data_IF_326427076830
#
_entry.id   IF_326427076830
#
_cell.length_a   1.000
_cell.length_b   1.000
_cell.length_c   1.000
_cell.angle_alpha   90.00
_cell.angle_beta   90.00
_cell.angle_gamma   90.00
#
_symmetry.space_group_name_H-M   'P 1'
#
loop_
_entity.id
_entity.type
_entity.pdbx_description
1 polymer ?
#
# COMPACT_ATOMS: atom_id res chain seq x y z
N UNK A 1 -24.21 16.29 -24.31
CA UNK A 1 -23.43 15.40 -23.26
C UNK A 1 -23.73 14.28 -22.97
N UNK A 2 -25.07 13.85 -23.15
CA UNK A 2 -24.79 12.30 -22.82
C UNK A 2 -23.83 11.77 -23.80
N UNK A 3 -23.58 11.54 -24.99
CA UNK A 3 -22.28 10.96 -25.95
C UNK A 3 -21.12 11.12 -24.91
N UNK A 4 -20.54 11.95 -24.20
CA UNK A 4 -19.78 12.59 -23.51
C UNK A 4 -19.82 11.73 -22.47
N UNK A 5 -20.62 11.76 -21.96
CA UNK A 5 -21.15 10.85 -20.19
C UNK A 5 -20.89 9.33 -20.67
N UNK A 6 -21.61 8.93 -22.12
CA UNK A 6 -21.47 7.47 -22.28
C UNK A 6 -19.88 7.22 -22.38
N UNK A 7 -18.91 7.96 -23.74
CA UNK A 7 -17.74 7.68 -23.32
C UNK A 7 -16.95 8.16 -22.03
N UNK A 8 -17.31 8.90 -21.02
CA UNK A 8 -16.73 8.39 -19.76
C UNK A 8 -17.37 7.42 -19.05
N UNK A 9 -18.26 7.16 -18.78
CA UNK A 9 -18.41 6.16 -17.97
C UNK A 9 -17.88 4.80 -19.24
N UNK A 10 -17.79 4.60 -20.42
CA UNK A 10 -17.14 3.19 -20.85
C UNK A 10 -15.89 3.32 -20.56
N UNK A 11 -15.21 4.53 -20.67
CA UNK A 11 -13.67 4.59 -19.70
C UNK A 11 -13.41 4.09 -18.41
N UNK A 12 -14.47 4.62 -18.29
CA UNK A 12 -14.18 4.35 -16.15
C UNK A 12 -14.43 2.71 -16.10
N UNK A 13 -15.55 2.60 -16.66
CA UNK A 13 -15.65 0.75 -16.54
C UNK A 13 -14.86 0.14 -16.65
N UNK A 14 -14.09 0.23 -18.22
CA UNK A 14 -13.26 -0.66 -18.77
C UNK A 14 -11.67 -0.27 -18.36
N UNK A 15 -11.26 0.70 -17.46
CA UNK A 15 -10.28 1.17 -17.14
C UNK A 15 -10.01 1.29 -15.50
N UNK A 16 -11.02 1.09 -14.77
CA UNK A 16 -11.35 1.36 -13.20
C UNK A 16 -11.71 -0.03 -12.92
N UNK A 17 -11.99 -1.44 -13.36
CA UNK A 17 -12.27 -2.34 -13.13
C UNK A 17 -10.96 -3.28 -12.43
N UNK A 18 -10.07 -3.19 -13.10
CA UNK A 18 -8.36 -3.79 -12.83
C UNK A 18 -8.02 -2.69 -11.75
N UNK A 19 -8.13 -1.23 -11.79
CA UNK A 19 -7.82 -0.95 -10.47
C UNK A 19 -8.43 -0.95 -9.21
N UNK A 20 -9.75 -0.51 -9.38
CA UNK A 20 -10.12 -1.40 -8.07
C UNK A 20 -9.70 -2.77 -7.57
N UNK A 21 -10.16 -3.25 -8.20
CA UNK A 21 -9.44 -5.06 -8.18
C UNK A 21 -7.96 -4.99 -7.11
N UNK A 22 -7.02 -3.97 -7.84
CA UNK A 22 -5.53 -4.19 -7.36
C UNK A 22 -5.65 -3.30 -6.07
N UNK A 23 -6.55 -1.96 -6.14
CA UNK A 23 -6.57 -1.50 -4.49
C UNK A 23 -7.46 -2.15 -3.93
N UNK A 24 -8.24 -3.39 -3.88
CA UNK A 24 -8.72 -3.99 -3.32
C UNK A 24 -7.83 -5.26 -2.62
N UNK A 25 -6.94 -5.69 -3.72
CA UNK A 25 -5.84 -6.15 -2.69
C UNK A 25 -5.09 -5.80 -2.06
N UNK A 26 -4.51 -4.91 -2.56
CA UNK A 26 -3.97 -3.62 -1.35
C UNK A 26 -4.69 -3.85 -0.16
N UNK A 27 -5.65 -3.52 -0.24
CA UNK A 27 -6.24 -3.24 1.47
C UNK A 27 -6.08 -4.71 2.16
N UNK A 28 -6.03 -5.71 1.65
CA UNK A 28 -6.34 -7.08 2.36
C UNK A 28 -5.31 -7.05 3.58
N UNK A 29 -3.99 -6.84 2.73
CA UNK A 29 -2.93 -7.22 4.00
C UNK A 29 -2.90 -5.80 5.06
N UNK A 30 -3.81 -4.56 4.59
CA UNK A 30 -4.04 -3.47 5.70
C UNK A 30 -4.69 -4.06 6.80
N UNK A 31 -5.87 -4.55 6.30
CA UNK A 31 -6.91 -4.97 7.09
C UNK A 31 -6.25 -6.51 8.06
N UNK A 32 -5.50 -6.92 7.29
CA UNK A 32 -4.77 -8.04 7.93
C UNK A 32 -3.61 -7.86 8.86
N UNK A 33 -2.84 -6.70 8.94
CA UNK A 33 -2.22 -5.73 9.31
C UNK A 33 -2.55 -5.30 11.44
N UNK A 34 -4.42 -4.91 11.08
CA UNK A 34 -4.48 -4.39 12.24
C UNK A 34 -4.94 -5.47 13.24
N UNK A 35 -5.40 -7.03 12.97
CA UNK A 35 -5.67 -8.22 13.41
C UNK A 35 -4.77 -8.60 13.48
N UNK A 36 -3.29 -8.75 12.95
CA UNK A 36 -1.88 -9.19 13.51
C UNK A 36 -1.14 -8.48 14.54
N UNK A 37 -1.02 -6.94 14.04
CA UNK A 37 -0.05 -6.63 14.78
C UNK A 37 -0.74 -5.60 15.77
N UNK A 38 -2.06 -4.93 15.89
CA UNK A 38 -2.79 -4.61 17.15
C UNK A 38 -3.68 -5.32 18.03
N UNK A 39 -3.45 -6.46 17.91
CA UNK A 39 -4.05 -7.64 19.19
C UNK A 39 -3.09 -7.05 20.78
N UNK A 40 -4.46 -7.60 21.74
CA UNK A 40 -3.52 -7.30 22.56
C UNK A 40 -2.71 -8.40 23.35
N UNK A 41 -2.90 -9.44 23.04
CA UNK A 41 -1.94 -10.70 23.36
C UNK A 41 -0.99 -10.91 22.13
N UNK A 42 0.19 -10.86 23.16
CA UNK A 42 1.31 -11.33 21.88
C UNK A 42 1.74 -13.29 21.40
N UNK A 43 0.84 -13.57 21.85
CA UNK A 43 0.73 -15.15 22.07
C UNK A 43 0.60 -15.37 20.54
N UNK A 44 1.26 -16.18 19.62
CA UNK A 44 1.83 -16.27 18.60
C UNK A 44 1.10 -17.92 18.12
N UNK A 45 -0.82 -18.25 17.53
CA UNK A 45 -0.66 -18.98 17.50
C UNK A 45 -0.82 -19.33 15.66
N UNK A 46 -0.93 -20.56 15.56
CA UNK A 46 -1.12 -21.77 14.06
C UNK A 46 -1.34 -20.69 13.11
N UNK A 47 -2.59 -19.68 13.31
CA UNK A 47 -3.77 -18.70 12.64
C UNK A 47 -3.09 -17.61 12.71
N UNK A 48 -2.40 -17.18 13.81
CA UNK A 48 -1.58 -15.99 13.46
C UNK A 48 -0.42 -16.16 12.42
N UNK A 49 0.68 -17.02 12.03
CA UNK A 49 1.07 -17.61 11.50
C UNK A 49 0.67 -17.76 10.02
N UNK A 50 -0.13 -18.06 10.17
CA UNK A 50 -1.25 -18.41 8.96
C UNK A 50 -1.74 -17.22 8.70
N UNK A 51 -2.07 -16.45 9.08
CA UNK A 51 -2.23 -14.78 8.08
C UNK A 51 -1.13 -14.21 8.16
N UNK A 52 0.18 -13.91 8.80
CA UNK A 52 1.34 -13.57 8.86
C UNK A 52 1.49 -14.10 7.22
N UNK A 53 1.89 -15.02 6.90
CA UNK A 53 2.26 -15.56 5.32
C UNK A 53 0.73 -14.83 4.33
N UNK A 54 -0.13 -15.02 4.52
CA UNK A 54 -1.16 -14.41 3.87
C UNK A 54 -1.00 -12.90 3.83
N UNK A 55 -0.62 -11.74 5.09
CA UNK A 55 -0.31 -10.96 5.13
C UNK A 55 0.94 -10.75 4.33
N UNK A 56 2.28 -11.11 4.33
CA UNK A 56 3.38 -11.12 3.23
C UNK A 56 3.14 -11.88 2.13
N UNK A 57 1.97 -12.49 0.91
CA UNK A 57 1.61 -12.87 -0.17
C UNK A 57 0.74 -12.06 -0.77
N UNK A 58 0.24 -11.03 0.45
CA UNK A 58 -0.84 -10.00 -0.90
C UNK A 58 -0.33 -8.58 -0.51
N UNK A 59 0.87 -8.44 0.44
CA UNK A 59 1.45 -6.98 0.76
C UNK A 59 2.16 -6.75 -0.74
N UNK A 60 2.62 -7.37 -1.85
CA UNK A 60 3.32 -6.61 -3.01
C UNK A 60 2.07 -5.77 -3.62
N UNK A 61 0.96 -6.35 -3.92
CA UNK A 61 -0.17 -5.63 -4.91
C UNK A 61 -0.06 -4.19 -3.98
N UNK A 62 0.18 -3.91 -2.82
CA UNK A 62 0.21 -2.21 -2.52
C UNK A 62 1.26 -1.91 -3.40
N UNK A 63 2.37 -1.96 -2.98
CA UNK A 63 3.54 -1.24 -4.17
C UNK A 63 3.42 -1.42 -5.63
N UNK A 64 2.72 -2.64 -5.53
CA UNK A 64 2.61 -3.14 -7.36
C UNK A 64 1.70 -1.82 -7.78
N UNK A 65 0.81 -0.92 -6.95
CA UNK A 65 -0.12 0.07 -7.47
C UNK A 65 0.81 1.12 -8.31
N UNK A 66 1.95 1.34 -8.16
CA UNK A 66 2.86 2.27 -8.03
C UNK A 66 3.22 2.46 -9.52
N UNK A 67 3.54 1.07 -9.67
CA UNK A 67 3.77 0.92 -10.92
C UNK A 67 2.61 0.83 -11.58
N UNK A 68 1.24 0.99 -11.72
CA UNK A 68 0.36 0.81 -12.19
C UNK A 68 0.25 2.13 -13.55
N UNK A 69 0.92 3.16 -13.14
CA UNK A 69 1.01 4.22 -14.16
C UNK A 69 1.01 4.13 -15.52
N UNK A 70 1.32 2.97 -15.61
CA UNK A 70 1.50 2.06 -17.16
C UNK A 70 0.59 2.09 -17.42
N UNK A 71 -0.57 1.89 -16.81
CA UNK A 71 -2.06 1.37 -17.65
C UNK A 71 -2.48 3.17 -17.83
N UNK A 72 -2.20 4.05 -17.23
CA UNK A 72 -2.67 5.63 -17.55
C UNK A 72 -1.88 5.78 -18.76
N UNK A 73 -1.10 5.54 -19.35
CA UNK A 73 -0.71 5.90 -20.47
C UNK A 73 -0.78 4.60 -21.22
N UNK A 74 -1.75 3.54 -21.38
CA UNK A 74 -2.45 3.29 -22.44
C UNK A 74 -3.84 3.77 -22.49
N UNK A 75 -4.07 4.09 -20.92
CA UNK A 75 -5.46 4.80 -21.00
C UNK A 75 -5.50 5.82 -22.34
N UNK A 76 -4.24 7.08 -22.08
CA UNK A 76 -3.98 8.34 -22.84
C UNK A 76 -3.58 7.82 -24.13
N UNK A 77 -3.08 6.85 -24.51
CA UNK A 77 -2.88 6.02 -26.22
C UNK A 77 -4.51 5.55 -26.78
N UNK A 78 -5.48 5.55 -25.78
CA UNK A 78 -6.67 4.85 -26.35
C UNK A 78 -7.41 5.52 -27.22
N UNK A 79 -7.29 6.91 -27.12
CA UNK A 79 -8.26 8.08 -28.18
C UNK A 79 -9.66 8.65 -27.46
N UNK A 80 -9.00 8.82 -25.80
CA UNK A 80 -9.99 9.16 -25.17
C UNK A 80 -9.56 10.73 -25.12
N UNK A 81 -10.75 11.36 -25.29
CA UNK A 81 -10.52 13.06 -24.92
C UNK A 81 -9.87 13.47 -24.08
N UNK A 82 -8.90 14.35 -23.90
CA UNK A 82 -8.04 14.81 -23.27
C UNK A 82 -8.58 15.24 -22.27
N UNK A 83 -9.98 16.05 -21.80
CA UNK A 83 -10.56 16.26 -21.11
C UNK A 83 -11.01 15.43 -19.96
N UNK A 84 -11.54 14.20 -20.83
CA UNK A 84 -11.64 13.16 -19.60
C UNK A 84 -10.31 11.93 -18.54
N UNK A 85 -9.28 12.34 -20.09
CA UNK A 85 -7.79 12.00 -19.15
C UNK A 85 -7.54 12.70 -17.92
N UNK A 86 -8.03 14.06 -18.02
CA UNK A 86 -6.99 15.35 -16.97
C UNK A 86 -7.99 15.39 -15.93
N UNK A 87 -9.56 15.18 -16.01
CA UNK A 87 -10.36 15.59 -14.86
C UNK A 87 -10.88 13.72 -14.32
N UNK A 88 -10.64 13.14 -15.10
CA UNK A 88 -11.69 12.13 -14.32
C UNK A 88 -10.31 10.83 -14.52
N UNK A 89 -9.66 10.40 -15.61
CA UNK A 89 -8.40 9.27 -15.14
C UNK A 89 -7.34 9.54 -14.37
N UNK A 90 -6.73 11.05 -14.53
CA UNK A 90 -5.66 10.96 -13.81
C UNK A 90 -5.53 11.21 -12.69
N UNK A 91 -6.87 11.91 -11.71
CA UNK A 91 -7.18 11.99 -9.77
C UNK A 91 -7.58 10.84 -9.77
N UNK A 92 -8.25 9.62 -10.48
CA UNK A 92 -8.75 8.37 -10.21
C UNK A 92 -7.67 7.64 -9.84
N UNK A 93 -6.43 7.66 -10.59
CA UNK A 93 -5.28 6.90 -10.63
C UNK A 93 -4.45 7.10 -9.66
N UNK A 94 -4.45 8.72 -9.60
CA UNK A 94 -3.10 9.16 -8.79
C UNK A 94 -3.98 8.79 -7.34
N UNK A 95 -5.29 9.00 -6.88
CA UNK A 95 -6.06 8.54 -5.71
C UNK A 95 -5.90 7.42 -5.35
N UNK A 96 -5.81 6.26 -6.56
CA UNK A 96 -5.50 4.72 -6.21
C UNK A 96 -4.58 4.57 -5.91
N UNK A 97 -3.68 5.04 -6.11
CA UNK A 97 -1.95 5.54 -6.18
C UNK A 97 -1.80 5.35 -4.93
N UNK A 98 -2.10 6.38 -4.16
CA UNK A 98 -1.30 7.12 -3.17
C UNK A 98 -2.50 6.48 -2.06
N UNK A 99 -3.93 6.25 -2.10
CA UNK A 99 -4.66 5.58 -0.89
C UNK A 99 -3.91 3.88 -0.97
N UNK A 100 -3.67 3.14 -2.36
CA UNK A 100 -3.27 1.91 -1.93
C UNK A 100 -1.82 1.76 -1.32
N UNK A 101 -0.92 3.19 -1.49
CA UNK A 101 0.36 2.77 -1.03
C UNK A 101 0.21 3.57 0.52
N UNK A 102 -0.75 3.63 1.23
CA UNK A 102 -1.05 4.48 1.94
C UNK A 102 -1.42 3.12 2.96
N UNK A 103 -1.98 2.26 2.31
CA UNK A 103 -2.40 0.95 2.88
C UNK A 103 -0.95 -0.32 2.92
N UNK A 104 -0.03 -0.20 2.54
CA UNK A 104 0.93 -0.48 2.80
C UNK A 104 1.47 0.38 3.86
N UNK A 105 1.91 1.60 3.76
CA UNK A 105 2.52 2.57 4.76
C UNK A 105 1.99 1.98 6.47
N UNK A 106 0.48 2.28 6.22
CA UNK A 106 -0.22 2.04 7.58
C UNK A 106 -0.17 0.20 7.98
N UNK A 107 0.26 -0.38 6.89
CA UNK A 107 0.29 -2.11 7.83
C UNK A 107 1.92 -2.07 7.94
N UNK A 108 3.00 -1.24 7.67
CA UNK A 108 4.37 -1.51 8.17
C UNK A 108 4.37 -0.83 9.42
N UNK A 109 3.39 0.85 9.79
CA UNK A 109 3.66 1.58 10.66
C UNK A 109 2.98 0.48 12.03
N UNK A 110 1.77 -0.64 11.78
CA UNK A 110 1.25 -1.40 12.36
C UNK A 110 2.16 -2.64 13.20
N UNK A 111 2.96 -2.89 11.95
CA UNK A 111 4.32 -3.74 12.52
C UNK A 111 5.06 -3.46 13.17
N UNK A 112 5.36 -2.24 12.96
CA UNK A 112 6.55 -1.51 13.75
C UNK A 112 6.07 -1.06 15.03
N UNK A 113 4.90 -0.96 15.05
CA UNK A 113 4.26 -0.84 16.58
C UNK A 113 4.01 -2.11 17.44
N UNK A 114 3.74 -3.04 16.63
CA UNK A 114 4.09 -4.08 17.38
C UNK A 114 5.12 -4.77 17.35
N UNK A 115 6.62 -4.56 16.78
CA UNK A 115 7.64 -4.76 17.42
C UNK A 115 8.24 -4.51 18.45
N UNK A 116 7.92 -2.61 18.84
CA UNK A 116 8.14 -2.05 19.86
C UNK A 116 7.24 -2.51 20.97
N UNK A 117 6.02 -2.74 20.78
CA UNK A 117 4.98 -3.90 21.92
C UNK A 117 6.01 -5.30 22.16
N UNK A 118 6.67 -6.13 21.39
CA UNK A 118 7.69 -7.08 21.88
C UNK A 118 8.81 -7.07 22.31
N UNK A 119 9.52 -5.91 22.17
CA UNK A 119 10.86 -4.98 22.75
C UNK A 119 11.70 -5.21 22.02
N UNK A 120 11.37 -5.52 20.50
CA UNK A 120 12.08 -5.84 19.32
C UNK A 120 12.35 -4.68 18.31
N UNK A 121 12.42 -3.50 19.04
CA UNK A 121 12.49 -1.97 18.42
C UNK A 121 13.80 -1.45 17.43
N UNK A 122 14.79 -2.45 17.89
CA UNK A 122 15.74 -2.24 17.00
C UNK A 122 15.87 -3.18 15.68
N UNK A 123 14.68 -3.91 15.65
CA UNK A 123 14.37 -4.81 13.83
C UNK A 123 13.58 -3.95 13.62
N UNK A 124 12.76 -2.79 13.73
CA UNK A 124 11.99 -2.10 13.14
C UNK A 124 12.47 -1.45 11.54
N UNK A 125 13.43 -0.98 11.82
CA UNK A 125 14.38 -0.56 10.14
C UNK A 125 14.49 -1.85 9.51
N UNK A 126 15.47 -2.95 10.13
CA UNK A 126 15.62 -3.80 9.36
C UNK A 126 14.08 -4.91 8.82
N UNK A 127 13.54 -4.86 9.88
CA UNK A 127 12.18 -5.41 9.03
C UNK A 127 11.32 -4.39 7.52
N UNK A 128 11.18 -3.40 7.81
CA UNK A 128 10.84 -2.65 7.06
C UNK A 128 11.81 -2.92 5.43
N UNK A 129 13.40 -2.94 5.57
CA UNK A 129 13.58 -3.12 4.57
C UNK A 129 13.96 -4.29 3.39
N UNK A 130 13.49 -5.44 5.11
CA UNK A 130 13.38 -7.08 4.45
C UNK A 130 12.04 -7.10 3.99
N UNK A 131 11.10 -6.55 4.23
CA UNK A 131 9.75 -6.25 3.60
C UNK A 131 9.53 -5.08 2.29
N UNK A 132 10.46 -4.58 2.23
CA UNK A 132 10.39 -4.24 0.76
C UNK A 132 11.35 -4.45 -0.18
N UNK A 133 12.27 -5.38 0.17
CA UNK A 133 12.77 -6.31 -0.50
C UNK A 133 12.03 -7.38 -1.10
N UNK A 134 10.90 -7.60 -0.50
CA UNK A 134 10.43 -9.00 -0.41
C UNK A 134 9.05 -7.84 -1.92
N UNK A 135 8.47 -6.85 -1.18
CA UNK A 135 7.72 -6.47 -2.31
C UNK A 135 8.08 -5.77 -3.40
N UNK A 136 9.46 -5.68 -3.94
CA UNK A 136 10.28 -5.08 -5.03
C UNK A 136 10.27 -6.26 -5.56
N UNK A 137 10.70 -8.03 -5.63
CA UNK A 137 10.46 -9.08 -6.15
C UNK A 137 9.08 -9.59 -6.29
N UNK A 138 7.91 -9.28 -5.53
CA UNK A 138 6.73 -9.32 -5.65
C UNK A 138 6.32 -8.66 -6.71
N UNK A 139 6.50 -7.43 -6.99
CA UNK A 139 6.31 -7.01 -7.85
C UNK A 139 6.97 -6.83 -9.37
N UNK A 140 8.40 -7.42 -9.53
CA UNK A 140 8.77 -7.71 -10.57
C UNK A 140 7.79 -8.64 -11.10
N UNK A 141 7.70 -9.76 -9.83
CA UNK A 141 7.57 -11.60 -10.41
C UNK A 141 5.69 -11.11 -11.12
N UNK A 142 5.01 -10.13 -10.53
CA UNK A 142 3.54 -9.38 -11.01
C UNK A 142 3.63 -8.68 -12.59
N UNK A 143 4.68 -7.93 -12.57
CA UNK A 143 4.97 -7.14 -13.54
C UNK A 143 5.72 -7.97 -15.32
N UNK A 144 6.57 -8.72 -15.03
CA UNK A 144 7.30 -9.31 -15.75
C UNK A 144 6.90 -10.44 -16.08
N UNK A 145 6.74 -11.85 -15.09
CA UNK A 145 6.42 -12.78 -14.74
C UNK A 145 4.67 -12.99 -15.11
N UNK A 146 3.81 -12.20 -15.09
CA UNK A 146 2.41 -11.85 -14.82
C UNK A 146 2.21 -12.81 -13.51
N UNK A 147 2.86 -13.47 -12.88
CA UNK A 147 1.81 -14.13 -11.39
C UNK A 147 1.29 -13.06 -10.62
N UNK A 148 0.27 -13.38 -9.99
CA UNK A 148 -0.41 -13.23 -8.80
C UNK A 148 0.05 -13.88 -7.63
N UNK A 149 -1.07 -13.37 -6.28
CA UNK A 149 -0.39 -13.54 -5.52
C UNK A 149 -1.71 -14.99 -5.13
N UNK A 150 -2.35 -15.43 -6.19
CA UNK A 150 -3.06 -16.14 -6.31
C UNK A 150 -2.12 -17.80 -6.61
N UNK A 151 -0.83 -17.47 -7.54
CA UNK A 151 -0.64 -18.14 -8.28
C UNK A 151 0.72 -18.93 -7.44
N UNK A 152 1.19 -18.20 -6.10
CA UNK A 152 1.72 -18.93 -5.22
C UNK A 152 0.78 -19.93 -4.26
N UNK A 153 -0.25 -20.20 -4.38
CA UNK A 153 -1.35 -21.56 -3.85
C UNK A 153 -1.54 -22.09 -4.89
N UNK A 154 -1.80 -21.89 -6.34
CA UNK A 154 -1.92 -22.51 -7.20
C UNK A 154 -0.66 -23.22 -7.91
N UNK A 155 0.30 -22.58 -8.14
CA UNK A 155 1.82 -23.33 -8.92
C UNK A 155 3.07 -22.52 -8.03
N UNK A 156 3.53 -23.10 -6.86
CA UNK A 156 4.58 -22.71 -6.05
C UNK A 156 5.62 -22.95 -6.69
N UNK A 157 5.64 -24.07 -7.12
CA UNK A 157 6.88 -24.78 -7.74
C UNK A 157 7.16 -23.93 -9.22
N UNK A 158 6.37 -22.98 -10.02
CA UNK A 158 6.39 -22.28 -10.88
C UNK A 158 6.67 -21.28 -10.72
N UNK A 159 6.40 -20.57 -9.70
CA UNK A 159 6.94 -19.01 -8.76
C UNK A 159 8.39 -19.33 -8.28
N UNK A 160 8.57 -20.30 -7.57
CA UNK A 160 9.95 -20.38 -7.63
C UNK A 160 11.17 -20.54 -8.26
N UNK A 161 10.98 -21.51 -9.20
CA UNK A 161 12.17 -21.80 -10.31
C UNK A 161 11.92 -20.10 -10.99
N UNK A 162 11.03 -19.47 -11.11
CA UNK A 162 11.03 -18.36 -11.74
C UNK A 162 11.75 -17.30 -10.86
N UNK A 163 11.84 -17.30 -9.36
CA UNK A 163 12.55 -16.23 -9.19
C UNK A 163 14.05 -16.75 -8.64
N UNK A 164 14.26 -18.01 -8.60
CA UNK A 164 15.77 -18.13 -8.92
C UNK A 164 16.54 -17.99 -10.21
N UNK A 165 15.88 -18.53 -11.54
CA UNK A 165 15.94 -17.77 -12.68
C UNK A 165 16.36 -16.67 -13.06
N UNK A 166 15.19 -15.62 -12.62
CA UNK A 166 15.36 -14.25 -12.44
C UNK A 166 16.40 -13.56 -11.48
N UNK A 167 16.86 -14.07 -10.16
CA UNK A 167 17.68 -13.57 -9.89
C UNK A 167 19.10 -13.95 -9.71
N UNK A 168 19.32 -15.09 -10.90
CA UNK A 168 20.48 -15.07 -11.65
C UNK A 168 21.17 -14.19 -12.95
N UNK A 169 19.84 -13.41 -12.92
CA UNK A 169 19.71 -12.29 -14.79
C UNK A 169 20.03 -11.12 -14.60
N UNK A 170 21.52 -10.22 -14.97
CA UNK A 170 21.19 -9.05 -14.83
C UNK A 170 19.96 -7.90 -14.96
N UNK A 171 19.41 -8.46 -15.96
CA UNK A 171 18.22 -7.51 -16.53
C UNK A 171 16.95 -7.38 -15.42
N UNK A 172 16.79 -8.59 -14.79
CA UNK A 172 15.33 -8.45 -13.89
C UNK A 172 16.03 -8.31 -12.62
N UNK A 173 17.38 -8.29 -11.91
CA UNK A 173 17.80 -7.96 -10.84
C UNK A 173 17.98 -6.43 -10.76
N UNK A 174 18.59 -5.89 -12.02
CA UNK A 174 18.26 -4.01 -11.94
C UNK A 174 16.83 -3.75 -11.73
N UNK A 175 15.82 -4.19 -12.36
CA UNK A 175 14.41 -3.84 -12.00
C UNK A 175 13.85 -4.14 -10.36
N UNK A 176 14.31 -5.02 -10.08
CA UNK A 176 14.20 -5.57 -8.82
C UNK A 176 14.93 -4.55 -7.66
N UNK A 177 16.16 -4.43 -7.84
CA UNK A 177 16.63 -3.52 -7.61
C UNK A 177 16.32 -1.60 -7.37
N UNK A 178 15.70 -1.34 -8.42
CA UNK A 178 15.10 -0.38 -8.74
C UNK A 178 13.59 -0.16 -8.01
N UNK A 179 12.95 -1.24 -8.25
CA UNK A 179 12.00 -1.07 -7.68
C UNK A 179 12.01 -1.37 -5.98
N UNK A 180 13.00 -1.37 -5.22
CA UNK A 180 13.42 -1.43 -4.06
C UNK A 180 13.52 -0.30 -3.39
N UNK A 181 14.64 0.44 -3.79
CA UNK A 181 15.31 2.31 -3.75
C UNK A 181 13.53 2.88 -4.27
N UNK A 182 13.02 2.64 -5.22
CA UNK A 182 11.62 3.51 -5.38
C UNK A 182 10.49 3.14 -4.02
N UNK A 183 10.28 1.88 -3.75
CA UNK A 183 9.56 1.69 -2.82
C UNK A 183 9.91 2.14 -1.37
N UNK A 184 11.15 2.13 -0.90
CA UNK A 184 11.89 2.76 0.20
C UNK A 184 11.94 3.85 0.25
N UNK A 185 11.80 4.41 -0.86
CA UNK A 185 12.16 6.33 -0.57
C UNK A 185 10.59 6.93 -0.54
N UNK A 186 9.50 5.93 -1.08
CA UNK A 186 8.15 6.31 -1.34
C UNK A 186 7.79 6.19 -0.15
N UNK A 187 8.03 4.82 0.40
CA UNK A 187 7.76 4.41 2.02
C UNK A 187 8.53 5.48 3.04
N UNK A 188 9.35 5.92 3.06
CA UNK A 188 9.90 6.81 3.96
C UNK A 188 9.44 8.02 3.93
N UNK A 189 8.96 8.82 2.70
CA UNK A 189 8.33 10.20 2.72
C UNK A 189 6.99 10.19 3.14
N UNK A 190 6.34 8.78 3.17
CA UNK A 190 4.89 8.88 2.59
C UNK A 190 4.63 8.38 4.11
N UNK A 191 5.79 7.86 5.04
CA UNK A 191 5.39 7.95 6.60
C UNK A 191 5.95 8.87 7.78
N UNK A 192 6.93 9.67 6.90
CA UNK A 192 7.12 11.35 7.91
C UNK A 192 5.73 11.78 7.58
N UNK A 193 5.20 11.91 6.52
CA UNK A 193 3.71 12.66 6.31
C UNK A 193 2.71 12.12 6.99
N UNK A 194 2.32 11.00 7.13
CA UNK A 194 1.54 10.36 7.85
C UNK A 194 1.57 10.33 9.17
N UNK A 195 2.62 9.92 9.89
CA UNK A 195 3.26 10.18 11.24
C UNK A 195 3.33 11.89 12.13
N UNK A 196 3.68 12.87 10.61
CA UNK A 196 3.74 14.34 10.83
C UNK A 196 2.39 14.60 10.79
N UNK A 197 1.32 14.19 10.34
CA UNK A 197 0.05 14.97 10.15
C UNK A 197 -0.85 14.43 11.26
N UNK A 198 -0.29 12.85 11.88
CA UNK A 198 -0.87 12.44 13.48
C UNK A 198 -0.29 13.35 14.38
N UNK A 199 0.89 13.63 14.52
CA UNK A 199 1.12 14.65 15.19
C UNK A 199 0.77 16.04 15.57
N UNK A 200 0.24 16.28 14.44
CA UNK A 200 -0.42 17.64 14.11
C UNK A 200 -1.97 17.63 14.67
N UNK A 201 -2.67 16.83 14.24
CA UNK A 201 -3.95 16.56 14.78
C UNK A 201 -3.91 16.41 16.37
N UNK A 202 -3.06 15.59 17.54
CA UNK A 202 -3.09 15.35 18.42
C UNK A 202 -2.51 16.85 19.08
N UNK A 203 -1.80 17.56 18.49
CA UNK A 203 -1.87 18.79 18.60
C UNK A 203 -2.87 19.81 19.02
N UNK A 204 -3.59 19.71 17.62
CA UNK A 204 -5.07 20.16 17.96
C UNK A 204 -5.84 19.87 18.38
N UNK A 205 -6.31 18.93 18.66
CA UNK A 205 -7.16 18.04 19.83
C UNK A 205 -6.99 18.10 21.03
N UNK A 206 -5.69 18.39 21.70
CA UNK A 206 -4.96 18.97 23.25
C UNK A 206 -5.24 20.30 23.41
N UNK A 207 -4.90 21.62 22.29
CA UNK A 207 -5.44 22.55 22.53
C UNK A 207 -6.78 23.04 22.60
N UNK A 208 -7.71 22.16 21.74
CA UNK A 208 -9.05 22.50 22.01
C UNK A 208 -9.79 21.82 23.00
N UNK A 209 -9.09 20.67 23.75
CA UNK A 209 -9.63 20.46 25.50
C UNK A 209 -9.16 21.19 26.18
N UNK A 210 -8.15 21.77 26.19
CA UNK A 210 -7.58 23.07 26.89
C UNK A 210 -8.49 23.88 27.54
N UNK A 211 -8.95 24.76 25.77
CA UNK A 211 -9.60 25.75 25.52
C UNK A 211 -10.95 25.78 26.59
N UNK A 212 -11.41 24.11 25.89
CA UNK A 212 -12.73 23.86 26.97
C UNK A 212 -12.89 23.76 28.15
N UNK A 213 -11.85 23.43 28.91
CA UNK A 213 -11.35 23.13 30.28
C UNK A 213 -11.44 24.51 30.81
N UNK A 214 -10.88 25.38 30.05
CA UNK A 214 -10.25 27.13 30.77
C UNK A 214 -11.32 27.36 30.45
N UNK A 215 -12.94 27.25 29.51
CA UNK A 215 -13.95 28.23 29.18
C UNK A 215 -14.90 27.88 30.48
N UNK A 216 -14.61 26.57 30.64
CA UNK A 216 -15.49 25.81 31.70
C UNK A 216 -15.30 26.19 33.39
N UNK A 217 -14.34 26.37 33.86
CA UNK A 217 -13.96 26.65 35.23
C UNK A 217 -14.59 28.30 34.91
N UNK A 218 -14.08 29.12 34.08
CA UNK A 218 -14.84 30.71 34.42
C UNK A 218 -16.21 30.51 34.60
N UNK A 219 -17.06 29.45 33.61
CA UNK A 219 -18.48 29.22 34.15
C UNK A 219 -18.67 28.91 35.31
N UNK A 220 -17.69 28.38 36.35
CA UNK A 220 -18.46 27.84 37.37
C UNK A 220 -17.94 29.22 38.67
N UNK A 221 -17.11 29.96 37.99
CA UNK A 221 -16.41 30.80 38.95
C UNK A 221 -17.06 31.92 39.06
N UNK A 222 -18.39 32.66 37.98
CA UNK A 222 -18.94 33.41 37.36
C UNK A 222 -20.22 33.16 38.10
#
# INVERSE_FOLDING_TARGET
MEYLLKDALRAVSIHSGWMIWNLFLAFIPFALSFWLFRRRTLVRTWLWWFGFVVFIAFLPNAPYLLTDIIHLIRATRAGYSAWIIAVIIIPLHVFAIIGGFEFYVGSLLNQGHYLRRCGATRYIIPAELAVHALCAVGVYLGRFRRFNSWDLVTKPDSVIVGILDDLTTKKPLLAIAITFVMITVAYFIMKEITLGLGLRIQSVREERRNQAKQKASYRLES
#
